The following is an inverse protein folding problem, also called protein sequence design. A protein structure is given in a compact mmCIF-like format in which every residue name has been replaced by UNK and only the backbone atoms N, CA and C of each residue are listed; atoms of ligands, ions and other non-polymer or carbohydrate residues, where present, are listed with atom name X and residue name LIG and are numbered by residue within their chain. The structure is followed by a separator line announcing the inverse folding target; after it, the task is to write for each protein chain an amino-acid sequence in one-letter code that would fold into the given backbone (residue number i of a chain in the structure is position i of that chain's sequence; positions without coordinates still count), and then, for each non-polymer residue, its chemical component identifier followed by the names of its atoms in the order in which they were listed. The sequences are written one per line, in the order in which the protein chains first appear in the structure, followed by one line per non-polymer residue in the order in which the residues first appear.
data_IF_370293015916
#
_entry.id   IF_370293015916
#
_cell.length_a   1.000
_cell.length_b   1.000
_cell.length_c   1.000
_cell.angle_alpha   90.00
_cell.angle_beta   90.00
_cell.angle_gamma   90.00
#
_symmetry.space_group_name_H-M   'P 1'
#
loop_
_entity.id
_entity.type
_entity.pdbx_description
1 polymer ?
#
# COMPACT_ATOMS: atom_id res chain seq x y z
N UNK A 1 -18.04 3.79 -3.47
CA UNK A 1 -16.67 4.48 -2.17
C UNK A 1 -16.97 3.86 -0.99
N UNK A 2 -15.54 3.40 -0.79
CA UNK A 2 -15.72 2.17 0.84
C UNK A 2 -14.92 2.40 2.04
N UNK A 3 -15.50 2.64 3.06
CA UNK A 3 -14.91 3.31 4.08
C UNK A 3 -14.46 1.79 5.05
N UNK A 4 -12.68 2.72 5.35
CA UNK A 4 -12.14 1.28 5.81
C UNK A 4 -11.19 2.32 6.87
N UNK A 5 -10.66 1.18 8.30
CA UNK A 5 -10.25 2.02 9.11
C UNK A 5 -8.87 1.09 8.64
N UNK A 6 -7.99 1.99 9.37
CA UNK A 6 -6.58 1.82 9.51
C UNK A 6 -6.02 0.73 10.34
N UNK A 7 -5.17 -0.44 10.22
CA UNK A 7 -4.77 -1.01 11.16
C UNK A 7 -3.38 -0.79 11.91
N UNK A 8 -3.60 0.13 13.30
CA UNK A 8 -2.08 0.25 13.69
C UNK A 8 -1.49 -0.68 14.50
N UNK A 9 -0.70 -1.18 14.04
CA UNK A 9 -0.14 -2.54 15.04
C UNK A 9 1.51 -1.74 15.25
N UNK A 10 1.20 -2.12 16.30
CA UNK A 10 3.07 -2.17 17.37
C UNK A 10 3.63 -2.56 15.92
N UNK A 11 4.91 -1.62 15.93
CA UNK A 11 6.24 -2.32 14.74
C UNK A 11 7.07 -3.06 15.78
N UNK A 12 7.24 -4.68 15.06
CA UNK A 12 8.12 -5.44 16.07
C UNK A 12 9.59 -5.15 15.69
N UNK A 13 10.32 -5.68 16.76
CA UNK A 13 11.88 -5.49 16.17
C UNK A 13 12.77 -4.12 16.72
N UNK A 14 13.49 -3.95 16.11
CA UNK A 14 14.43 -3.17 16.23
C UNK A 14 13.65 -1.53 16.19
N UNK A 15 12.59 -1.20 15.71
CA UNK A 15 11.71 -0.33 15.32
C UNK A 15 11.80 0.51 17.03
N UNK A 16 12.23 1.65 16.94
CA UNK A 16 12.35 2.21 18.70
C UNK A 16 10.66 2.31 19.44
N UNK A 17 10.91 2.59 20.37
CA UNK A 17 9.53 2.36 21.20
C UNK A 17 8.12 2.82 20.72
N UNK A 18 7.98 3.73 20.25
CA UNK A 18 7.00 4.60 19.41
C UNK A 18 6.45 4.14 17.98
N UNK A 19 6.96 3.01 17.53
CA UNK A 19 7.29 2.75 15.65
C UNK A 19 5.54 2.14 15.41
N UNK A 20 4.58 2.33 14.93
CA UNK A 20 3.55 1.70 14.53
C UNK A 20 3.81 1.72 13.31
N UNK A 21 3.06 0.44 12.84
CA UNK A 21 2.80 -0.11 11.41
C UNK A 21 1.52 0.17 10.84
N UNK A 22 1.29 0.61 10.18
CA UNK A 22 -0.06 0.91 9.50
C UNK A 22 -0.40 0.10 8.18
N UNK A 23 -1.73 -0.48 8.76
CA UNK A 23 -2.08 -1.32 7.29
C UNK A 23 -3.57 -0.81 6.87
N UNK A 24 -3.78 -1.40 5.70
CA UNK A 24 -4.94 -0.92 5.35
C UNK A 24 -5.39 -2.09 4.50
N UNK A 25 -7.06 -2.42 4.93
CA UNK A 25 -7.36 -3.80 4.22
C UNK A 25 -7.80 -2.77 2.58
N UNK A 26 -7.36 -3.61 1.59
CA UNK A 26 -7.89 -3.15 -0.14
C UNK A 26 -8.65 -4.02 0.18
N UNK A 27 -10.00 -3.47 -0.95
CA UNK A 27 -10.78 -4.75 -1.19
C UNK A 27 -10.13 -5.64 -2.57
N UNK A 28 -10.23 -7.35 -2.48
CA UNK A 28 -10.15 -8.00 -3.48
C UNK A 28 -10.81 -7.47 -4.71
N UNK A 29 -11.69 -6.90 -4.98
CA UNK A 29 -12.24 -6.56 -6.50
C UNK A 29 -11.27 -5.11 -6.96
N UNK A 30 -11.20 -4.20 -6.14
CA UNK A 30 -9.97 -2.96 -6.33
C UNK A 30 -8.81 -3.83 -6.50
N UNK A 31 -8.08 -4.62 -5.46
CA UNK A 31 -6.85 -5.00 -5.56
C UNK A 31 -6.82 -5.72 -7.49
N UNK A 32 -7.68 -6.93 -7.23
CA UNK A 32 -7.87 -7.31 -8.68
C UNK A 32 -7.73 -6.19 -9.59
N UNK A 33 -8.74 -5.78 -9.68
CA UNK A 33 -8.94 -4.25 -10.57
C UNK A 33 -7.42 -3.71 -11.22
N UNK A 34 -6.78 -3.21 -10.14
CA UNK A 34 -5.62 -3.09 -10.26
C UNK A 34 -4.19 -4.10 -10.89
N UNK A 35 -4.40 -5.24 -11.22
CA UNK A 35 -3.85 -6.22 -11.61
C UNK A 35 -2.72 -6.81 -10.63
N UNK A 36 -3.06 -6.37 -9.07
CA UNK A 36 -1.72 -7.40 -8.40
C UNK A 36 -2.31 -8.28 -8.14
N UNK A 37 -1.49 -9.21 -8.13
CA UNK A 37 -1.33 -10.69 -8.17
C UNK A 37 -0.56 -11.24 -7.04
N UNK A 38 -0.59 -12.85 -6.71
CA UNK A 38 -0.09 -12.89 -5.30
C UNK A 38 1.53 -13.05 -5.52
N UNK A 39 2.14 -13.40 -6.97
CA UNK A 39 3.29 -13.33 -7.62
C UNK A 39 3.42 -11.53 -8.23
N UNK A 40 2.96 -10.82 -8.34
CA UNK A 40 3.40 -9.51 -9.06
C UNK A 40 2.33 -8.30 -7.85
N UNK A 41 3.11 -8.43 -6.13
CA UNK A 41 2.40 -7.44 -5.53
C UNK A 41 3.03 -6.28 -5.17
N UNK A 42 3.72 -5.75 -5.97
CA UNK A 42 4.03 -4.39 -5.67
C UNK A 42 3.39 -3.40 -6.78
N UNK A 43 3.59 -2.39 -5.75
CA UNK A 43 2.58 -1.02 -5.68
C UNK A 43 3.46 0.01 -5.55
N UNK A 44 3.47 1.26 -6.07
CA UNK A 44 3.53 2.67 -5.84
C UNK A 44 2.48 3.05 -4.94
N UNK A 45 2.95 3.72 -3.69
CA UNK A 45 2.38 4.49 -3.07
C UNK A 45 2.89 6.26 -2.85
N UNK A 46 1.57 6.79 -3.11
CA UNK A 46 2.47 8.14 -3.07
C UNK A 46 1.71 9.04 -2.18
N UNK A 47 2.26 10.34 -2.03
CA UNK A 47 0.96 11.33 -1.21
C UNK A 47 1.06 12.88 -1.52
N UNK A 48 0.04 13.02 -2.61
CA UNK A 48 -0.58 13.61 -3.36
C UNK A 48 -1.41 14.38 -2.65
N UNK A 49 -1.74 16.18 -2.69
CA UNK A 49 -2.84 16.54 -2.82
C UNK A 49 -3.71 16.18 -1.07
N UNK A 50 -2.90 15.96 -0.30
CA UNK A 50 -3.64 15.06 1.03
C UNK A 50 -4.08 13.61 0.85
N UNK A 51 -4.03 13.38 -0.06
CA UNK A 51 -4.28 12.07 -0.45
C UNK A 51 -2.99 10.92 -1.33
N UNK A 52 -3.39 9.78 -0.31
CA UNK A 52 -2.46 8.60 -0.45
C UNK A 52 -3.58 8.06 -1.96
N UNK A 53 -2.51 7.68 -3.08
CA UNK A 53 -2.55 7.28 -4.21
C UNK A 53 -1.59 5.92 -4.30
N UNK A 54 -2.32 5.12 -4.63
CA UNK A 54 -2.27 3.58 -4.51
C UNK A 54 -1.52 3.36 -6.36
N UNK A 55 -0.86 2.89 -6.56
CA UNK A 55 -0.35 2.63 -8.13
C UNK A 55 -0.06 1.48 -8.82
N UNK A 56 -0.39 0.70 -9.38
CA UNK A 56 0.20 -0.48 -9.86
C UNK A 56 1.39 -0.27 -10.53
N UNK A 57 2.67 -0.88 -9.21
CA UNK A 57 4.11 -0.67 -10.50
C UNK A 57 3.89 -1.80 -11.86
N UNK A 58 3.89 -0.83 -12.60
CA UNK A 58 4.53 -1.79 -14.00
C UNK A 58 6.21 -2.09 -13.60
N UNK A 59 6.38 -2.56 -13.75
CA UNK A 59 8.02 -2.98 -13.69
C UNK A 59 8.43 -2.80 -15.53
N UNK A 60 8.01 -1.68 -16.11
CA UNK A 60 8.11 -0.86 -17.18
C UNK A 60 9.59 0.03 -16.32
N UNK A 61 10.71 -0.46 -16.68
CA UNK A 61 12.34 0.34 -16.53
C UNK A 61 11.88 1.45 -17.64
N UNK A 62 11.37 2.34 -17.21
CA UNK A 62 11.19 3.74 -18.05
C UNK A 62 12.83 4.11 -17.25
N UNK A 63 13.80 3.88 -17.82
CA UNK A 63 15.37 4.45 -18.21
C UNK A 63 15.12 5.63 -17.98
N UNK A 64 16.20 6.03 -17.09
CA UNK A 64 16.84 7.42 -17.13
C UNK A 64 17.88 7.22 -16.21
#
# INVERSE_FOLDING_TARGET
MVERNIIMGKAGGTAGKNSVNYKISLPAEMVKALGVTQEDKAVSVDYVDGKIVIEKISHDKGRQ
#
